data_IF_765734831398
#
_entry.id   IF_765734831398
#
_cell.length_a   1.000
_cell.length_b   1.000
_cell.length_c   1.000
_cell.angle_alpha   90.00
_cell.angle_beta   90.00
_cell.angle_gamma   90.00
#
_symmetry.space_group_name_H-M   'P 1'
#
loop_
_entity.id
_entity.type
_entity.pdbx_description
1 polymer ?
#
# COMPACT_ATOMS: atom_id res chain seq x y z
N UNK A 1 18.15 -10.23 -13.53
CA UNK A 1 17.52 -10.09 -12.45
C UNK A 1 15.80 -9.22 -12.50
N UNK A 2 14.87 -10.78 -12.29
CA UNK A 2 13.45 -10.75 -12.74
C UNK A 2 12.72 -9.30 -11.85
N UNK A 3 12.41 -8.68 -12.76
CA UNK A 3 11.76 -7.38 -12.28
C UNK A 3 10.34 -8.00 -11.54
N UNK A 4 10.10 -7.25 -10.73
CA UNK A 4 9.15 -7.59 -9.61
C UNK A 4 7.53 -7.42 -10.01
N UNK A 5 7.30 -7.19 -11.19
CA UNK A 5 5.66 -7.23 -12.27
C UNK A 5 6.01 -8.64 -13.02
N UNK A 6 7.42 -9.48 -13.62
CA UNK A 6 7.64 -10.28 -13.72
C UNK A 6 7.33 -11.77 -12.83
N UNK A 7 6.02 -12.23 -13.03
CA UNK A 7 6.11 -13.37 -12.26
C UNK A 7 6.72 -14.90 -12.43
N UNK A 8 8.16 -14.38 -12.15
CA UNK A 8 9.33 -15.45 -12.60
C UNK A 8 9.29 -16.22 -11.74
N UNK A 9 8.64 -17.72 -12.19
CA UNK A 9 8.18 -18.54 -10.95
C UNK A 9 9.78 -19.55 -11.17
N UNK A 10 10.92 -19.17 -11.59
CA UNK A 10 12.10 -19.68 -11.26
C UNK A 10 13.23 -19.56 -10.40
N UNK A 11 12.36 -17.97 -9.29
CA UNK A 11 13.35 -17.51 -8.41
C UNK A 11 12.93 -18.59 -7.26
N UNK A 12 14.38 -19.20 -6.80
CA UNK A 12 14.52 -20.13 -5.36
C UNK A 12 13.84 -19.29 -4.03
N UNK A 13 13.04 -19.82 -3.71
CA UNK A 13 12.16 -19.69 -2.71
C UNK A 13 13.05 -19.37 -1.64
N UNK A 14 13.52 -18.40 -0.64
CA UNK A 14 13.54 -18.58 0.50
C UNK A 14 12.93 -18.01 1.78
N UNK A 15 12.22 -18.63 2.24
CA UNK A 15 11.76 -17.77 3.42
C UNK A 15 12.56 -16.99 3.87
N UNK A 16 12.18 -15.55 4.41
CA UNK A 16 12.38 -14.44 5.07
C UNK A 16 11.09 -13.83 6.48
N UNK A 17 11.71 -14.28 7.34
CA UNK A 17 10.75 -13.02 8.60
C UNK A 17 11.23 -11.95 8.43
N UNK A 18 10.41 -10.58 8.37
CA UNK A 18 10.31 -9.42 8.38
C UNK A 18 9.95 -8.88 9.62
N UNK A 19 10.42 -8.75 10.71
CA UNK A 19 10.31 -8.05 12.15
C UNK A 19 10.80 -6.71 11.95
N UNK A 20 9.99 -5.99 12.71
CA UNK A 20 9.74 -5.10 13.23
C UNK A 20 8.40 -4.50 14.02
N UNK A 21 8.80 -3.17 15.01
CA UNK A 21 7.80 -3.04 15.85
C UNK A 21 6.71 -1.52 15.09
N UNK A 22 5.52 -1.50 15.32
CA UNK A 22 4.73 0.05 15.19
C UNK A 22 4.54 0.37 16.41
N UNK A 23 4.61 1.54 17.18
CA UNK A 23 4.26 1.56 18.30
C UNK A 23 4.88 0.32 19.43
N UNK A 24 3.85 -0.02 20.53
CA UNK A 24 4.22 -1.40 21.09
C UNK A 24 3.74 -2.91 20.69
N UNK A 25 3.46 -2.58 19.42
CA UNK A 25 3.43 -3.77 18.93
C UNK A 25 4.46 -4.13 18.30
N UNK A 26 4.80 -5.76 18.13
CA UNK A 26 6.15 -6.45 17.51
C UNK A 26 5.43 -7.06 16.65
N UNK A 27 5.51 -7.00 14.93
CA UNK A 27 5.00 -7.70 13.97
C UNK A 27 6.11 -9.12 13.02
N UNK A 28 5.60 -9.53 12.84
CA UNK A 28 6.48 -10.56 12.08
C UNK A 28 5.47 -10.98 10.91
N UNK A 29 6.47 -10.90 9.56
CA UNK A 29 6.01 -10.74 8.35
C UNK A 29 6.87 -11.63 7.38
N UNK A 30 5.79 -12.91 7.33
CA UNK A 30 6.51 -13.80 5.82
C UNK A 30 6.74 -12.91 4.80
N UNK A 31 7.67 -12.82 4.32
CA UNK A 31 8.02 -12.40 2.91
C UNK A 31 9.29 -13.51 2.26
N UNK A 32 9.88 -13.16 1.40
CA UNK A 32 11.06 -13.84 0.51
C UNK A 32 11.99 -13.12 -0.68
N UNK A 33 13.31 -13.92 -0.91
CA UNK A 33 14.04 -12.78 -2.37
C UNK A 33 13.29 -11.97 -3.15
N UNK A 34 12.64 -12.97 -3.62
CA UNK A 34 11.82 -12.38 -5.14
C UNK A 34 10.77 -11.06 -4.44
N UNK A 35 10.02 -10.71 -3.45
CA UNK A 35 9.05 -9.80 -3.05
C UNK A 35 9.93 -8.73 -2.20
N UNK A 36 9.27 -7.80 -1.92
CA UNK A 36 9.48 -6.23 -1.37
C UNK A 36 10.65 -6.80 0.00
N UNK A 37 11.71 -5.83 0.32
CA UNK A 37 12.48 -5.57 1.25
C UNK A 37 13.40 -6.86 1.87
N UNK A 38 14.67 -6.79 1.90
CA UNK A 38 15.61 -7.59 2.65
C UNK A 38 15.40 -7.67 3.96
N UNK A 39 14.36 -8.22 4.39
CA UNK A 39 14.38 -8.40 5.64
C UNK A 39 13.88 -7.25 6.62
N UNK A 40 13.64 -6.39 6.14
CA UNK A 40 13.38 -4.95 6.69
C UNK A 40 11.98 -4.36 6.65
N UNK A 41 11.34 -3.50 7.37
CA UNK A 41 10.09 -2.64 6.89
C UNK A 41 10.79 -1.53 6.02
N UNK A 42 10.33 -0.87 5.13
CA UNK A 42 11.26 0.36 4.31
C UNK A 42 10.72 1.48 5.35
N UNK A 43 11.23 2.05 4.87
CA UNK A 43 11.19 3.59 5.51
C UNK A 43 9.73 4.50 5.12
N UNK A 44 9.57 4.43 3.90
CA UNK A 44 8.63 4.92 3.41
C UNK A 44 7.13 4.13 3.97
N UNK A 45 6.90 2.86 3.94
CA UNK A 45 6.19 2.22 4.77
C UNK A 45 5.87 2.55 6.21
N UNK A 46 7.14 3.03 7.05
CA UNK A 46 7.17 2.98 8.51
C UNK A 46 6.46 4.28 8.68
N UNK A 47 6.75 5.47 7.96
CA UNK A 47 5.87 6.33 8.13
C UNK A 47 4.71 6.20 8.01
N UNK A 48 4.40 6.28 6.33
CA UNK A 48 3.51 6.03 6.25
C UNK A 48 2.05 5.76 7.25
N UNK A 49 2.48 3.76 7.87
CA UNK A 49 1.67 3.32 8.76
C UNK A 49 1.40 4.71 9.97
N UNK A 50 2.54 4.99 10.45
CA UNK A 50 2.83 6.02 11.80
C UNK A 50 2.02 6.92 11.57
N UNK A 51 1.73 8.18 10.37
CA UNK A 51 0.93 9.40 9.88
C UNK A 51 -0.49 8.56 9.59
N UNK A 52 -0.90 7.17 9.17
CA UNK A 52 -2.20 7.02 9.05
C UNK A 52 -2.74 6.18 9.89
N UNK A 53 -2.42 5.85 11.68
CA UNK A 53 -2.66 5.31 12.61
C UNK A 53 -3.30 6.43 13.35
N UNK A 54 -3.21 7.99 13.00
CA UNK A 54 -3.42 8.68 13.92
C UNK A 54 -5.35 9.61 12.99
N UNK A 55 -5.55 8.66 12.03
CA UNK A 55 -6.67 9.49 10.86
C UNK A 55 -7.54 8.47 11.26
N UNK A 56 -9.08 8.82 11.17
CA UNK A 56 -9.71 8.04 10.77
C UNK A 56 -10.02 7.73 8.93
N UNK A 57 -9.81 6.29 8.74
CA UNK A 57 -9.59 5.88 7.37
C UNK A 57 -10.81 5.27 7.24
N UNK A 58 -12.11 5.36 7.41
CA UNK A 58 -13.15 4.87 7.73
C UNK A 58 -13.33 3.28 7.84
N UNK A 59 -14.25 2.95 6.73
CA UNK A 59 -15.13 1.34 7.39
C UNK A 59 -14.48 0.78 5.87
N UNK A 60 -13.82 0.71 4.64
CA UNK A 60 -13.95 0.18 3.92
C UNK A 60 -12.06 0.76 3.01
N UNK A 61 -11.01 0.00 3.69
CA UNK A 61 -9.77 0.39 3.09
C UNK A 61 -8.99 0.02 2.00
N UNK A 62 -8.87 0.30 0.54
CA UNK A 62 -7.67 -0.50 0.00
C UNK A 62 -6.22 -0.20 0.25
N UNK A 63 -5.85 -1.43 0.22
CA UNK A 63 -3.59 -1.09 -0.05
C UNK A 63 -3.61 -1.24 -1.32
N UNK A 64 -3.49 -0.49 -1.71
CA UNK A 64 -3.30 -0.34 -3.31
C UNK A 64 -1.35 -0.79 -3.74
N UNK A 65 -0.91 -2.18 -4.49
CA UNK A 65 0.22 -2.15 -4.64
C UNK A 65 0.46 -3.11 -2.95
N UNK A 66 -0.02 -4.03 -2.60
CA UNK A 66 -0.10 -4.42 -0.87
C UNK A 66 1.51 -4.95 -0.68
N UNK A 67 1.90 -5.17 -1.93
CA UNK A 67 3.03 -6.47 -1.69
C UNK A 67 2.36 -7.12 -0.63
N UNK A 68 3.62 -7.96 0.17
CA UNK A 68 3.25 -8.69 1.60
C UNK A 68 2.57 -8.15 2.57
N UNK A 69 1.27 -7.42 2.19
CA UNK A 69 0.16 -6.74 3.05
C UNK A 69 0.81 -5.86 4.58
N UNK A 70 2.08 -5.42 3.98
CA UNK A 70 2.46 -4.85 5.24
C UNK A 70 1.84 -3.87 6.07
N UNK A 71 1.05 -2.39 5.11
CA UNK A 71 0.73 -1.37 5.07
C UNK A 71 -0.68 -1.60 5.60
N UNK A 72 -1.50 -2.02 4.99
CA UNK A 72 -2.75 -2.78 5.30
C UNK A 72 -2.87 -3.93 6.84
N UNK A 73 -1.89 -4.62 6.62
CA UNK A 73 -2.17 -5.59 7.76
C UNK A 73 -1.79 -5.18 9.23
N UNK A 74 -0.65 -3.79 9.22
CA UNK A 74 -0.25 -3.57 10.73
C UNK A 74 -1.47 -2.27 11.15
N UNK A 75 -2.10 -1.55 9.69
CA UNK A 75 -2.81 -0.82 9.94
C UNK A 75 -4.44 -1.23 10.87
N UNK A 76 -4.85 -2.50 10.31
CA UNK A 76 -5.77 -3.49 10.24
C UNK A 76 -5.83 -4.02 11.95
N UNK A 77 -4.62 -4.20 12.36
CA UNK A 77 -4.26 -4.30 13.48
C UNK A 77 -4.74 -3.48 15.13
N UNK A 78 -4.89 -2.28 14.20
CA UNK A 78 -4.97 -1.46 15.38
C UNK A 78 -6.49 -0.62 15.37
N UNK A 79 -7.06 -0.43 13.94
CA UNK A 79 -8.80 -0.10 13.98
C UNK A 79 -9.48 -1.58 13.78
N UNK A 80 -10.81 -0.99 13.47
CA UNK A 80 -11.88 -2.14 12.93
C UNK A 80 -12.37 -2.00 11.86
N UNK A 81 -11.61 -1.44 10.30
CA UNK A 81 -11.99 -1.71 9.43
C UNK A 81 -11.77 -2.61 8.78
N UNK A 82 -12.56 -2.79 7.50
CA UNK A 82 -12.22 -4.06 6.42
C UNK A 82 -11.19 -3.48 5.55
N UNK A 83 -10.30 -4.14 5.41
CA UNK A 83 -8.96 -4.11 4.14
C UNK A 83 -9.14 -5.26 3.00
N UNK A 84 -8.88 -4.51 1.99
CA UNK A 84 -8.59 -5.26 0.69
C UNK A 84 -7.08 -4.82 0.25
N UNK A 85 -6.30 -5.83 0.36
CA UNK A 85 -5.24 -5.69 -0.17
C UNK A 85 -5.00 -6.04 -1.58
N UNK A 86 -4.29 -5.11 -2.53
CA UNK A 86 -4.26 -6.01 -3.83
C UNK A 86 -3.22 -5.58 -4.34
N UNK A 87 -2.20 -6.40 -5.31
CA UNK A 87 -1.09 -6.54 -6.28
C UNK A 87 -0.94 -7.34 -7.18
N UNK A 88 -0.51 -7.10 -8.04
CA UNK A 88 -0.02 -7.59 -9.57
C UNK A 88 0.73 -8.65 -9.62
N UNK A 89 1.66 -8.97 -8.59
CA UNK A 89 2.67 -9.85 -8.46
C UNK A 89 1.67 -11.05 -7.30
N UNK A 90 1.72 -12.07 -7.98
CA UNK A 90 0.35 -13.32 -7.45
C UNK A 90 1.53 -13.80 -6.18
N UNK A 91 3.15 -13.60 -6.42
CA UNK A 91 3.71 -14.01 -5.32
C UNK A 91 3.54 -13.35 -3.87
N UNK A 92 3.60 -12.49 -4.21
CA UNK A 92 3.39 -11.07 -3.30
C UNK A 92 1.97 -11.63 -2.51
N UNK A 93 0.92 -11.65 -3.37
CA UNK A 93 -0.51 -11.83 -3.00
C UNK A 93 -0.40 -12.91 -2.10
N UNK A 94 0.41 -14.16 -2.59
CA UNK A 94 -0.06 -15.29 -1.50
C UNK A 94 0.43 -14.87 0.07
N UNK A 95 1.95 -14.49 -0.26
CA UNK A 95 2.54 -13.87 0.83
C UNK A 95 1.76 -13.14 1.88
N UNK A 96 1.14 -11.91 1.14
CA UNK A 96 -0.33 -11.02 2.12
C UNK A 96 -1.61 -12.16 2.84
N UNK A 97 -1.92 -13.12 2.07
CA UNK A 97 -2.70 -14.04 2.26
C UNK A 97 -2.03 -14.84 4.09
N UNK A 98 -1.09 -15.03 3.85
CA UNK A 98 -0.29 -15.58 4.65
C UNK A 98 -0.31 -14.64 5.88
N UNK A 99 0.38 -13.50 5.60
CA UNK A 99 0.32 -12.77 6.79
C UNK A 99 -0.65 -12.77 7.23
N UNK A 100 -1.89 -12.05 6.92
CA UNK A 100 -3.14 -11.73 7.15
C UNK A 100 -3.15 -12.99 8.52
N UNK A 101 -3.91 -14.30 7.70
CA UNK A 101 -3.35 -15.51 8.56
C UNK A 101 -2.61 -15.27 9.94
N UNK A 102 -1.47 -15.15 10.00
CA UNK A 102 -0.72 -15.25 10.43
C UNK A 102 -0.95 -14.03 11.56
N UNK A 103 -1.36 -12.86 11.64
CA UNK A 103 -2.01 -11.78 12.55
C UNK A 103 -3.13 -12.42 12.91
N UNK A 104 -4.39 -13.24 12.34
CA UNK A 104 -5.48 -12.97 12.99
C UNK A 104 -6.19 -12.22 12.43
N UNK A 105 -6.26 -11.60 11.22
CA UNK A 105 -6.82 -10.82 10.42
C UNK A 105 -8.08 -10.97 9.54
N UNK A 106 -8.52 -12.69 9.72
CA UNK A 106 -8.86 -12.88 7.85
C UNK A 106 -10.45 -12.71 8.26
N UNK A 107 -10.76 -12.19 9.71
CA UNK A 107 -12.14 -11.85 9.35
C UNK A 107 -12.57 -10.53 9.06
N UNK A 108 -11.43 -9.45 8.59
CA UNK A 108 -11.40 -8.10 7.98
C UNK A 108 -10.34 -7.72 7.01
N UNK A 109 -9.55 -8.95 6.46
CA UNK A 109 -8.49 -8.63 5.37
C UNK A 109 -8.59 -9.88 4.44
N UNK A 110 -8.49 -9.16 3.30
CA UNK A 110 -8.48 -9.77 2.16
C UNK A 110 -8.10 -9.74 0.66
N UNK A 111 -6.98 -10.90 0.67
CA UNK A 111 -5.72 -10.11 -0.58
C UNK A 111 -6.30 -10.80 -2.09
N UNK A 112 -5.90 -9.79 -2.93
CA UNK A 112 -6.17 -10.51 -4.35
C UNK A 112 -5.21 -9.87 -5.43
N UNK A 113 -5.24 -10.84 -6.31
CA UNK A 113 -4.27 -10.52 -8.07
C UNK A 113 -5.19 -9.76 -8.61
N UNK A 114 -4.69 -8.12 -8.67
CA UNK A 114 -5.20 -7.26 -9.78
C UNK A 114 -4.09 -6.84 -10.05
N UNK A 115 -4.05 -6.12 -11.40
CA UNK A 115 -3.23 -4.92 -12.24
C UNK A 115 -3.85 -3.75 -11.76
N UNK A 116 -3.46 -3.14 -10.82
CA UNK A 116 -4.05 -2.03 -10.68
C UNK A 116 -5.63 -2.10 -10.01
N UNK A 117 -6.96 -1.68 -10.82
CA UNK A 117 -8.52 -1.93 -10.63
C UNK A 117 -8.49 -3.25 -11.27
N UNK A 118 -8.25 -3.76 -12.06
CA UNK A 118 -8.70 -4.64 -13.08
C UNK A 118 -9.63 -5.78 -12.18
N UNK A 119 -9.38 -5.94 -11.15
CA UNK A 119 -10.19 -7.36 -10.84
C UNK A 119 -10.37 -6.49 -9.46
N UNK A 120 -11.23 -5.20 -9.65
CA UNK A 120 -11.41 -4.91 -7.62
C UNK A 120 -12.82 -3.81 -8.73
N UNK A 121 -14.03 -4.04 -8.21
CA UNK A 121 -14.86 -3.56 -8.10
C UNK A 121 -15.47 -2.56 -7.69
N UNK A 122 -15.25 -2.51 -5.97
CA UNK A 122 -15.71 -2.41 -4.67
C UNK A 122 -14.91 -0.63 -5.20
N UNK A 123 -15.86 0.40 -3.84
CA UNK A 123 -15.67 1.54 -3.71
C UNK A 123 -14.80 1.88 -2.13
N UNK A 124 -14.16 3.06 -2.13
CA UNK A 124 -13.51 2.47 -0.67
C UNK A 124 -13.83 4.16 0.23
N UNK A 125 -13.68 4.20 1.46
CA UNK A 125 -13.40 5.28 2.25
C UNK A 125 -11.99 5.81 1.94
N UNK A 126 -10.91 4.95 1.77
CA UNK A 126 -9.36 5.45 1.85
C UNK A 126 -9.18 4.16 0.89
N UNK A 127 -8.16 4.61 0.48
CA UNK A 127 -7.15 4.17 -0.30
C UNK A 127 -5.52 4.41 -0.29
N UNK A 128 -5.11 3.73 -0.17
CA UNK A 128 -3.91 3.64 0.89
C UNK A 128 -2.26 2.98 -0.91
N UNK A 129 -1.95 3.67 -0.69
CA UNK A 129 -0.74 3.88 -1.95
C UNK A 129 0.88 4.15 -1.25
N UNK A 130 1.59 3.33 -1.21
CA UNK A 130 3.32 3.19 -1.47
C UNK A 130 3.55 3.19 -3.05
N UNK A 131 3.26 3.52 -3.97
CA UNK A 131 3.47 3.83 -5.31
C UNK A 131 4.85 3.13 -5.80
N UNK A 132 5.08 2.09 -7.20
CA UNK A 132 6.18 1.65 -7.15
C UNK A 132 6.87 2.39 -8.44
N UNK A 133 7.65 2.54 -7.95
CA UNK A 133 8.52 4.17 -8.36
C UNK A 133 8.95 3.70 -9.69
N UNK A 134 9.83 2.54 -10.19
CA UNK A 134 10.17 1.92 -10.87
C UNK A 134 8.91 1.58 -12.09
N UNK A 135 7.93 1.59 -12.04
CA UNK A 135 7.01 1.09 -12.72
C UNK A 135 6.88 2.52 -13.70
N UNK A 136 7.16 3.69 -13.60
CA UNK A 136 7.34 4.39 -14.17
C UNK A 136 6.23 5.45 -13.97
N UNK A 137 6.00 6.73 -14.59
CA UNK A 137 5.33 7.80 -13.80
C UNK A 137 3.95 7.74 -15.02
N UNK A 138 3.85 6.74 -16.20
CA UNK A 138 2.19 6.54 -16.87
C UNK A 138 2.04 5.48 -15.92
N UNK A 139 1.63 4.70 -15.24
CA UNK A 139 1.58 3.41 -14.21
C UNK A 139 1.32 4.07 -13.20
N UNK A 140 2.02 4.72 -12.02
CA UNK A 140 2.02 5.81 -11.33
C UNK A 140 0.49 7.31 -10.96
N UNK A 141 0.46 7.53 -12.59
CA UNK A 141 -0.71 8.43 -12.89
C UNK A 141 -1.95 8.01 -12.89
N UNK A 142 -1.78 6.24 -13.86
CA UNK A 142 -3.17 5.70 -14.24
C UNK A 142 -3.49 5.07 -12.57
N UNK A 143 -3.03 4.64 -11.69
CA UNK A 143 -3.09 4.35 -10.29
C UNK A 143 -3.98 5.45 -9.67
N UNK A 144 -3.54 7.06 -9.46
CA UNK A 144 -4.01 7.93 -9.27
C UNK A 144 -5.74 8.33 -9.59
N UNK A 145 -5.84 8.24 -10.75
CA UNK A 145 -6.86 8.43 -11.83
C UNK A 145 -7.53 7.33 -11.45
N UNK A 146 -7.58 5.92 -11.85
CA UNK A 146 -8.09 4.70 -10.87
C UNK A 146 -8.85 5.09 -9.69
N UNK A 147 -8.03 5.20 -8.91
CA UNK A 147 -8.43 5.52 -7.02
C UNK A 147 -9.37 6.63 -7.14
N UNK A 148 -9.33 7.73 -7.72
CA UNK A 148 -10.68 8.42 -7.98
C UNK A 148 -11.59 7.52 -8.36
N UNK A 149 -11.74 7.40 -9.09
CA UNK A 149 -13.47 6.51 -9.65
C UNK A 149 -14.18 5.54 -8.29
N UNK A 150 -13.15 4.79 -8.07
CA UNK A 150 -12.99 3.79 -6.70
C UNK A 150 -12.86 3.98 -5.32
N UNK A 151 -13.32 5.65 -5.11
CA UNK A 151 -13.03 6.20 -3.77
C UNK A 151 -15.07 6.35 -3.32
N UNK A 152 -14.97 6.21 -2.64
CA UNK A 152 -16.79 6.51 -1.98
C UNK A 152 -16.47 8.24 -1.74
N UNK A 153 -17.69 8.94 -1.93
CA UNK A 153 -17.99 10.18 -1.87
C UNK A 153 -17.12 11.04 -0.55
N UNK A 154 -16.44 12.09 -0.77
CA UNK A 154 -15.40 12.32 0.60
C UNK A 154 -14.34 11.46 0.94
N UNK A 155 -13.89 10.59 -0.05
CA UNK A 155 -13.08 9.21 0.72
C UNK A 155 -12.04 10.00 0.19
N UNK A 156 -10.85 9.11 0.79
CA UNK A 156 -9.38 10.11 0.60
C UNK A 156 -8.70 8.94 -0.20
N UNK A 157 -7.58 9.71 -0.84
CA UNK A 157 -6.41 8.87 -1.47
C UNK A 157 -5.35 8.77 -0.67
N UNK A 158 -4.41 8.45 0.17
CA UNK A 158 -3.15 8.57 0.89
C UNK A 158 -2.19 7.73 -0.18
N UNK A 159 -1.38 9.11 -0.03
CA UNK A 159 0.30 8.40 -1.10
C UNK A 159 1.23 8.83 0.07
N UNK A 160 1.85 8.35 0.04
CA UNK A 160 3.59 8.11 0.55
C UNK A 160 4.62 7.78 -0.54
N UNK A 161 5.14 9.38 -0.73
CA UNK A 161 6.27 9.48 -1.96
C UNK A 161 7.55 9.83 -1.45
N UNK A 162 8.55 9.42 -2.23
CA UNK A 162 10.04 10.15 -1.45
C UNK A 162 10.45 11.61 -2.36
N UNK A 163 10.66 12.84 -1.58
CA UNK A 163 10.39 13.91 -2.65
C UNK A 163 11.52 13.67 -3.36
N UNK A 164 12.61 13.03 -3.14
CA UNK A 164 13.53 13.04 -5.06
C UNK A 164 12.75 11.95 -5.56
N UNK A 165 11.98 11.64 -5.42
CA UNK A 165 11.29 10.90 -6.74
C UNK A 165 10.09 10.77 -7.09
N UNK A 166 9.98 12.71 -7.35
CA UNK A 166 8.95 12.73 -8.02
C UNK A 166 7.73 12.86 -7.25
N UNK A 167 7.66 13.80 -5.50
CA UNK A 167 6.70 13.91 -5.39
C UNK A 167 5.95 15.47 -5.76
N UNK A 168 6.66 16.49 -6.23
CA UNK A 168 6.46 17.37 -6.58
C UNK A 168 5.22 17.53 -7.86
N UNK A 169 5.69 16.30 -8.95
CA UNK A 169 5.31 15.83 -10.30
C UNK A 169 3.51 15.27 -10.06
N UNK A 170 4.32 14.01 -9.07
CA UNK A 170 2.85 13.24 -8.16
C UNK A 170 1.87 14.79 -8.03
N UNK A 171 2.17 15.70 -6.86
CA UNK A 171 1.22 16.95 -6.60
C UNK A 171 0.20 17.26 -7.36
N UNK A 172 1.45 18.41 -8.51
CA UNK A 172 0.81 18.75 -9.74
C UNK A 172 -0.36 17.70 -10.55
N UNK A 173 -0.24 16.82 -10.59
CA UNK A 173 -0.84 15.89 -11.02
C UNK A 173 -2.20 15.39 -10.36
N UNK A 174 -2.21 15.19 -9.19
CA UNK A 174 -3.32 14.91 -8.06
C UNK A 174 -4.16 16.10 -8.15
N UNK A 175 -3.44 17.51 -7.90
CA UNK A 175 -4.55 18.80 -8.40
C UNK A 175 -5.29 18.96 -9.42
N UNK A 176 -5.25 18.15 -10.70
CA UNK A 176 -5.60 18.11 -11.70
C UNK A 176 -7.02 17.07 -11.97
N UNK A 177 -7.13 16.42 -10.69
CA UNK A 177 -8.27 15.23 -10.68
C UNK A 177 -9.10 15.29 -9.40
N UNK A 178 -8.11 15.57 -8.00
CA UNK A 178 -8.56 15.59 -6.57
C UNK A 178 -8.92 17.27 -6.11
N UNK A 179 -10.21 17.34 -5.53
CA UNK A 179 -10.81 18.64 -5.00
C UNK A 179 -9.71 19.20 -4.35
N UNK A 180 -9.09 18.63 -3.25
CA UNK A 180 -8.38 18.76 -1.79
C UNK A 180 -7.18 18.00 -1.91
N UNK A 181 -5.90 18.78 -2.36
CA UNK A 181 -4.94 17.78 -2.22
C UNK A 181 -3.46 18.21 -1.66
N UNK A 182 -3.39 17.92 -0.22
CA UNK A 182 -2.37 18.22 0.53
C UNK A 182 -1.83 17.27 1.23
N UNK A 183 -0.04 17.71 1.51
CA UNK A 183 0.62 17.19 2.25
C UNK A 183 0.53 17.30 3.41
N UNK A 184 -0.23 16.05 4.28
CA UNK A 184 -0.15 15.87 5.72
C UNK A 184 0.61 15.64 6.42
N UNK A 185 2.44 14.84 5.98
CA UNK A 185 3.46 15.17 6.96
C UNK A 185 4.28 15.09 6.43
N UNK A 186 5.66 15.23 6.75
CA UNK A 186 6.91 14.85 5.98
C UNK A 186 7.76 14.87 6.98
N UNK A 187 8.00 13.62 7.02
CA UNK A 187 9.01 12.72 7.90
C UNK A 187 10.84 12.20 6.80
N UNK A 188 11.92 12.15 6.95
CA UNK A 188 12.60 11.85 6.44
C UNK A 188 13.24 11.65 5.05
N UNK A 189 12.57 12.64 4.38
CA UNK A 189 12.70 12.82 3.18
C UNK A 189 11.46 12.24 2.47
N UNK A 190 10.69 11.71 3.31
CA UNK A 190 8.96 11.57 2.64
C UNK A 190 7.84 12.21 2.75
N UNK A 191 7.32 12.20 2.13
CA UNK A 191 6.08 13.11 2.32
C UNK A 191 4.74 11.77 2.22
N UNK A 192 3.94 12.24 2.85
CA UNK A 192 2.53 12.03 2.92
C UNK A 192 1.18 12.88 2.73
N UNK A 193 0.79 12.37 1.10
CA UNK A 193 -0.22 13.42 0.91
C UNK A 193 -1.20 12.54 0.71
N UNK A 194 -2.46 13.48 0.88
CA UNK A 194 -3.80 12.92 0.81
C UNK A 194 -4.85 14.03 -0.01
N UNK A 195 -5.69 12.95 -0.51
CA UNK A 195 -6.25 13.39 -1.97
C UNK A 195 -7.81 13.22 -1.61
N UNK A 196 -8.39 14.04 -1.49
CA UNK A 196 -10.15 13.98 -1.06
C UNK A 196 -11.04 13.80 -2.74
N UNK A 197 -11.60 13.11 -2.77
CA UNK A 197 -12.69 13.18 -3.93
C UNK A 197 -13.92 14.14 -3.69
#
# INVERSE_FOLDING_TARGET
MGQYFDNDATLKTKDIDVNFSILDKKFTFKSDNGVFSKGRLDRGSEVFIKTLLSLNLGQEVLDLGCGIGVIGCSLAHFNKANYTLADVNERAVSLAKTNIKRLNLSSRCHALVSNIFENINDSFDSILLNPPIRAGKKVIFQMYQDSFEHLNSGGSLFIVIRVKQGALSSFKFLQTIYKDVKVIDHDKGYQIIRCIK
#
